data_IF_489759503159
#
_entry.id   IF_489759503159
#
_cell.length_a   1.000
_cell.length_b   1.000
_cell.length_c   1.000
_cell.angle_alpha   90.00
_cell.angle_beta   90.00
_cell.angle_gamma   90.00
#
_symmetry.space_group_name_H-M   'P 1'
#
loop_
_entity.id
_entity.type
_entity.pdbx_description
1 polymer ?
#
# COMPACT_ATOMS: atom_id res chain seq x y z
N UNK A 1 -6.40 17.10 11.93
CA UNK A 1 -6.80 16.53 10.69
C UNK A 1 -7.98 15.61 10.33
N UNK A 2 -9.47 16.37 9.55
CA UNK A 2 -10.41 15.09 9.87
C UNK A 2 -10.25 14.67 8.72
N UNK A 3 -10.19 12.98 8.32
CA UNK A 3 -10.21 12.49 7.70
C UNK A 3 -11.10 12.40 6.47
N UNK A 4 -10.84 12.81 4.99
CA UNK A 4 -11.78 13.30 4.00
C UNK A 4 -12.47 12.00 3.36
N UNK A 5 -12.45 10.88 4.37
CA UNK A 5 -13.36 10.03 3.69
C UNK A 5 -15.13 9.11 3.80
N UNK A 6 -15.88 10.83 4.22
CA UNK A 6 -17.70 10.44 3.90
C UNK A 6 -17.87 10.14 2.75
N UNK A 7 -16.95 10.09 2.07
CA UNK A 7 -17.92 9.56 0.19
C UNK A 7 -17.73 8.19 -0.25
N UNK A 8 -18.56 7.58 -0.08
CA UNK A 8 -18.36 5.83 -0.41
C UNK A 8 -18.14 5.71 -1.68
N UNK A 9 -17.92 6.10 -2.65
CA UNK A 9 -16.39 6.02 -3.51
C UNK A 9 -14.97 6.60 -2.91
N UNK A 10 -14.73 7.32 -2.55
CA UNK A 10 -13.76 7.34 -2.39
C UNK A 10 -13.34 6.12 -0.66
N UNK A 11 -13.95 5.52 -0.47
CA UNK A 11 -13.75 4.14 0.35
C UNK A 11 -13.30 3.29 -0.29
N UNK A 12 -14.14 2.93 -1.33
CA UNK A 12 -13.61 1.59 -2.47
C UNK A 12 -12.67 2.28 -2.98
N UNK A 13 -12.24 3.15 -3.54
CA UNK A 13 -10.99 3.78 -4.59
C UNK A 13 -10.15 3.29 -2.90
N UNK A 14 -9.76 3.80 -2.01
CA UNK A 14 -9.22 3.28 -0.75
C UNK A 14 -8.96 1.67 -0.18
N UNK A 15 -9.79 0.83 -0.71
CA UNK A 15 -9.97 -0.43 -0.59
C UNK A 15 -9.25 -0.65 -1.69
N UNK A 16 -9.85 -0.42 -2.69
CA UNK A 16 -8.88 -1.02 -4.40
C UNK A 16 -7.07 -1.03 -4.10
N UNK A 17 -7.06 0.37 -3.68
CA UNK A 17 -5.49 0.48 -3.39
C UNK A 17 -4.45 -0.51 -2.17
N UNK A 18 -6.02 -0.81 -1.37
CA UNK A 18 -4.87 -1.87 -0.56
C UNK A 18 -4.88 -2.80 -0.87
N UNK A 19 -5.80 -3.36 -1.54
CA UNK A 19 -6.03 -4.55 -2.22
C UNK A 19 -4.72 -5.30 -2.85
N UNK A 20 -4.61 -4.22 -4.27
CA UNK A 20 -3.56 -4.25 -5.11
C UNK A 20 -2.46 -4.03 -4.42
N UNK A 21 -1.83 -3.49 -3.41
CA UNK A 21 -0.92 -3.11 -2.47
C UNK A 21 -0.26 -4.62 -1.90
N UNK A 22 -1.60 -5.06 -1.33
CA UNK A 22 -1.56 -6.51 -0.80
C UNK A 22 -1.36 -7.50 -1.33
N UNK A 23 -1.69 -7.72 -3.12
CA UNK A 23 -1.21 -8.81 -4.07
C UNK A 23 -0.14 -8.30 -4.19
N UNK A 24 0.15 -7.11 -4.74
CA UNK A 24 2.08 -7.28 -5.37
C UNK A 24 2.79 -7.50 -4.02
N UNK A 25 2.40 -6.81 -2.74
CA UNK A 25 3.81 -7.34 -1.68
C UNK A 25 3.97 -8.29 -1.25
N UNK A 26 2.54 -9.18 -1.51
CA UNK A 26 2.74 -10.18 -1.16
C UNK A 26 3.21 -11.51 -1.74
N UNK A 27 3.07 -10.86 -3.19
CA UNK A 27 3.54 -11.60 -4.67
C UNK A 27 5.17 -11.69 -4.35
N UNK A 28 5.68 -10.34 -4.11
CA UNK A 28 6.88 -10.35 -4.10
C UNK A 28 7.66 -10.62 -2.72
N UNK A 29 6.86 -10.80 -1.90
CA UNK A 29 7.96 -11.63 -0.63
C UNK A 29 7.79 -12.85 -0.44
N UNK A 30 6.56 -13.30 -1.03
CA UNK A 30 6.42 -15.12 -1.41
C UNK A 30 7.59 -15.15 -2.18
N UNK A 31 7.54 -14.63 -3.24
CA UNK A 31 9.32 -14.63 -4.51
C UNK A 31 10.56 -14.94 -3.70
N UNK A 32 10.57 -13.36 -2.93
CA UNK A 32 11.63 -13.09 -2.24
C UNK A 32 12.19 -14.22 -0.99
N UNK A 33 10.68 -14.01 -0.27
CA UNK A 33 10.86 -15.32 0.89
C UNK A 33 11.43 -16.83 0.73
N UNK A 34 10.75 -17.18 0.10
CA UNK A 34 11.35 -18.50 -1.16
C UNK A 34 12.44 -18.80 -1.38
N UNK A 35 12.79 -17.84 -2.40
CA UNK A 35 14.63 -17.64 -2.36
C UNK A 35 15.42 -17.38 -1.42
N UNK A 36 15.34 -17.12 -0.61
CA UNK A 36 15.38 -16.63 0.74
C UNK A 36 15.69 -18.04 1.58
N UNK A 37 14.97 -18.64 1.75
CA UNK A 37 14.53 -19.83 2.49
C UNK A 37 15.45 -20.81 1.90
N UNK A 38 15.27 -21.13 0.15
CA UNK A 38 16.44 -22.20 -0.14
C UNK A 38 17.74 -21.90 -0.01
N UNK A 39 17.89 -20.71 -0.20
CA UNK A 39 19.29 -19.91 -0.03
C UNK A 39 20.10 -20.48 1.18
N UNK A 40 19.13 -19.95 2.49
CA UNK A 40 19.35 -20.45 3.78
C UNK A 40 19.63 -21.76 4.34
N UNK A 41 18.71 -22.29 3.58
CA UNK A 41 18.25 -24.04 3.67
C UNK A 41 20.26 -24.33 3.01
N UNK A 42 20.45 -23.66 1.96
CA UNK A 42 22.12 -24.29 1.63
C UNK A 42 23.14 -23.78 2.13
N UNK A 43 22.95 -22.67 2.85
CA UNK A 43 24.71 -21.70 3.34
C UNK A 43 24.45 -21.95 4.51
N UNK A 44 23.69 -21.44 5.46
CA UNK A 44 23.57 -21.17 6.56
C UNK A 44 22.76 -22.27 7.66
N UNK A 45 24.27 -22.93 8.36
CA UNK A 45 23.55 -24.14 9.56
C UNK A 45 22.85 -23.83 10.30
N UNK A 46 23.22 -22.00 10.97
CA UNK A 46 22.58 -21.95 11.66
C UNK A 46 20.57 -21.68 11.54
N UNK A 47 20.18 -20.98 10.23
CA UNK A 47 18.87 -21.30 9.26
C UNK A 47 18.45 -22.51 9.64
N UNK A 48 19.30 -23.58 9.10
CA UNK A 48 18.58 -25.30 9.58
C UNK A 48 18.27 -25.82 10.61
N UNK A 49 18.97 -25.09 11.33
CA UNK A 49 18.37 -25.74 13.28
C UNK A 49 17.09 -24.77 13.50
N UNK A 50 16.72 -23.74 12.60
CA UNK A 50 15.68 -23.40 13.48
C UNK A 50 14.49 -24.50 13.24
N UNK A 51 13.47 -24.15 14.44
CA UNK A 51 12.90 -25.02 14.34
C UNK A 51 11.49 -24.38 12.89
N UNK A 52 10.97 -25.25 12.27
CA UNK A 52 9.53 -25.16 11.35
C UNK A 52 8.56 -23.67 11.89
N UNK A 53 8.57 -23.39 13.18
CA UNK A 53 7.69 -22.30 13.50
C UNK A 53 8.11 -21.21 13.11
N UNK A 54 9.07 -20.99 13.21
CA UNK A 54 10.44 -20.02 13.29
C UNK A 54 10.52 -19.29 11.74
N UNK A 55 10.90 -20.29 11.01
CA UNK A 55 11.01 -20.38 9.66
C UNK A 55 9.51 -19.79 8.88
N UNK A 56 8.67 -20.27 9.24
CA UNK A 56 7.76 -19.78 8.32
C UNK A 56 7.16 -18.79 9.23
N UNK A 57 7.63 -18.21 10.48
CA UNK A 57 7.30 -16.44 10.84
C UNK A 57 8.53 -15.85 10.29
N UNK A 58 9.72 -16.41 10.02
CA UNK A 58 10.20 -14.92 8.74
C UNK A 58 9.84 -14.82 7.51
N UNK A 59 9.40 -16.76 7.19
CA UNK A 59 8.83 -16.38 5.42
C UNK A 59 7.81 -15.37 5.33
N UNK A 60 6.52 -15.73 6.53
CA UNK A 60 5.19 -14.82 6.21
C UNK A 60 5.55 -13.11 6.76
N UNK A 61 6.25 -13.31 8.08
CA UNK A 61 6.03 -11.99 8.49
C UNK A 61 7.27 -10.79 8.05
N UNK A 62 8.56 -11.36 7.98
CA UNK A 62 9.14 -10.69 7.41
C UNK A 62 9.19 -10.26 6.20
N UNK A 63 8.77 -11.36 5.21
CA UNK A 63 8.64 -11.25 3.73
C UNK A 63 7.56 -11.27 3.23
N UNK A 64 6.60 -11.85 3.78
CA UNK A 64 5.38 -11.76 3.20
C UNK A 64 4.81 -10.12 3.61
N UNK A 65 4.13 -10.37 4.77
CA UNK A 65 3.32 -8.89 5.81
C UNK A 65 4.38 -7.90 5.26
N UNK A 66 5.42 -7.63 6.02
CA UNK A 66 5.84 -6.56 5.69
C UNK A 66 5.96 -6.01 4.55
N UNK A 67 6.53 -6.40 3.79
CA UNK A 67 6.12 -5.87 1.96
C UNK A 67 4.98 -5.09 1.62
N UNK A 68 3.61 -6.32 1.81
CA UNK A 68 2.77 -6.09 1.62
C UNK A 68 2.25 -4.68 2.40
N UNK A 69 2.21 -4.65 3.47
CA UNK A 69 1.95 -3.09 4.64
C UNK A 69 2.61 -2.09 4.20
N UNK A 70 3.87 -2.09 3.74
CA UNK A 70 4.55 -1.24 2.71
C UNK A 70 4.05 -0.71 2.22
N UNK A 71 3.76 -1.25 0.82
CA UNK A 71 3.14 -1.26 -0.42
C UNK A 71 1.53 -0.27 -0.35
N UNK A 72 1.13 -0.95 0.70
CA UNK A 72 -0.43 -0.26 1.17
C UNK A 72 -0.26 0.77 1.33
N UNK A 73 0.52 1.38 2.80
CA UNK A 73 1.06 2.32 2.99
C UNK A 73 0.91 3.62 1.86
N UNK A 74 2.02 3.18 0.83
CA UNK A 74 2.40 4.05 -0.30
C UNK A 74 1.65 4.28 -1.17
N UNK A 75 0.45 3.70 -1.23
CA UNK A 75 -0.46 3.39 -2.43
C UNK A 75 -1.63 4.31 -1.70
N UNK A 76 -1.65 3.66 -0.64
CA UNK A 76 -2.67 4.76 0.45
C UNK A 76 -2.17 6.47 0.22
N UNK A 77 -1.39 6.83 0.43
CA UNK A 77 -0.47 8.46 0.58
C UNK A 77 -0.92 8.72 -1.06
N UNK A 78 -0.39 8.34 -1.64
CA UNK A 78 -0.19 8.33 -3.43
C UNK A 78 -1.75 8.65 -3.58
N UNK A 79 -3.09 8.10 -3.27
CA UNK A 79 -4.54 7.93 -3.32
C UNK A 79 -4.69 9.73 -2.58
N UNK A 80 -4.42 9.32 -1.33
CA UNK A 80 -4.87 11.02 -0.94
C UNK A 80 -4.40 11.50 -1.34
N UNK A 81 -3.00 12.11 -1.49
CA UNK A 81 -2.51 13.13 -2.49
C UNK A 81 -3.16 13.58 -3.98
N UNK A 82 -3.41 12.76 -4.60
CA UNK A 82 -4.33 12.69 -5.96
C UNK A 82 -5.61 13.14 -5.33
N UNK A 83 -6.55 12.75 -4.56
CA UNK A 83 -7.53 13.46 -4.46
C UNK A 83 -7.70 14.69 -3.96
N UNK A 84 -6.62 14.93 -2.92
CA UNK A 84 -6.07 16.17 -2.38
C UNK A 84 -5.59 17.46 -3.63
N UNK A 85 -5.05 16.72 -4.46
CA UNK A 85 -5.00 17.39 -5.45
C UNK A 85 -6.01 17.79 -6.77
N UNK A 86 -7.23 16.81 -6.72
CA UNK A 86 -8.11 17.05 -7.63
C UNK A 86 -9.46 18.17 -6.55
N UNK A 87 -9.40 17.93 -5.32
CA UNK A 87 -10.26 18.78 -4.72
C UNK A 87 -9.76 20.87 -4.76
N UNK A 88 -8.42 20.53 -5.35
CA UNK A 88 -8.08 22.19 -5.02
C UNK A 88 -8.21 22.20 -6.77
N UNK A 89 -7.84 21.83 -8.08
CA UNK A 89 -8.27 22.01 -8.70
C UNK A 89 -9.89 22.17 -9.44
N UNK A 90 -10.84 21.41 -8.47
CA UNK A 90 -12.58 21.97 -8.78
C UNK A 90 -12.61 22.65 -7.95
N UNK A 91 -12.18 23.26 -7.18
CA UNK A 91 -12.36 24.30 -5.99
C UNK A 91 -11.78 25.64 -6.99
N UNK A 92 -10.66 25.74 -7.69
CA UNK A 92 -10.09 26.58 -8.65
C UNK A 92 -10.84 27.04 -9.04
N UNK A 93 -11.28 25.73 -10.45
CA UNK A 93 -12.30 25.70 -11.33
C UNK A 93 -13.67 26.59 -10.87
N UNK A 94 -14.55 26.40 -10.01
CA UNK A 94 -15.38 26.71 -9.46
C UNK A 94 -15.19 28.23 -9.46
N UNK A 95 -14.15 28.42 -8.40
CA UNK A 95 -13.78 30.17 -8.67
C UNK A 95 -13.54 30.85 -10.17
N UNK A 96 -12.94 30.49 -10.87
CA UNK A 96 -12.44 30.81 -12.17
C UNK A 96 -14.20 30.90 -12.94
N UNK A 97 -15.08 29.96 -12.86
CA UNK A 97 -16.41 29.73 -13.39
C UNK A 97 -17.43 30.85 -12.57
N UNK A 98 -17.21 31.35 -11.18
CA UNK A 98 -17.52 32.14 -10.62
C UNK A 98 -17.08 33.69 -10.95
N UNK A 99 -15.90 34.21 -11.38
CA UNK A 99 -15.73 35.23 -11.82
C UNK A 99 -15.92 35.42 -13.51
N UNK A 100 -16.08 34.14 -14.43
CA UNK A 100 -16.49 34.18 -15.46
C UNK A 100 -17.87 34.65 -15.13
N UNK A 101 -18.65 34.28 -14.52
CA UNK A 101 -20.16 34.98 -14.39
C UNK A 101 -20.86 36.37 -13.96
N UNK A 102 -19.49 36.74 -13.61
CA UNK A 102 -19.38 37.92 -12.90
C UNK A 102 -20.01 38.33 -11.24
N UNK A 103 -19.85 37.08 -10.31
CA UNK A 103 -20.47 36.92 -9.35
C UNK A 103 -19.94 37.01 -8.02
N UNK A 104 -18.44 37.74 -8.24
CA UNK A 104 -17.25 38.79 -8.05
C UNK A 104 -16.33 39.10 -9.12
#
# INVERSE_FOLDING_TARGET
>A
MRPAHHEPKKVEGAIREIVDGAVRGGLFGIVTGTIFHFSAMRWSPQYRGLTTQFKTFIGLGIFVITPACWLIDQNLLRYERRIAMEQKLERRRKLEEAVEKGEY
#
